data_IF_230513478386
#
_entry.id   IF_230513478386
#
_cell.length_a   1.000
_cell.length_b   1.000
_cell.length_c   1.000
_cell.angle_alpha   90.00
_cell.angle_beta   90.00
_cell.angle_gamma   90.00
#
_symmetry.space_group_name_H-M   'P 1'
#
loop_
_entity.id
_entity.type
_entity.pdbx_description
1 polymer ?
#
# COMPACT_ATOMS: atom_id res chain seq x y z
N UNK A 1 -48.31 -49.68 -16.81
CA UNK A 1 -47.28 -48.53 -17.38
C UNK A 1 -47.17 -47.29 -16.07
N UNK A 2 -45.88 -47.47 -15.25
CA UNK A 2 -46.11 -46.47 -14.46
C UNK A 2 -44.40 -46.32 -14.85
N UNK A 3 -44.01 -44.81 -15.39
CA UNK A 3 -42.18 -44.56 -15.55
C UNK A 3 -42.24 -43.97 -14.02
N UNK A 4 -41.04 -44.70 -13.08
CA UNK A 4 -40.29 -43.69 -12.46
C UNK A 4 -39.50 -42.84 -12.89
N UNK A 5 -40.25 -41.26 -12.69
CA UNK A 5 -39.61 -40.07 -12.70
C UNK A 5 -38.00 -40.20 -11.35
N UNK A 6 -36.75 -40.80 -12.19
CA UNK A 6 -35.64 -40.30 -11.13
C UNK A 6 -34.92 -38.47 -10.88
N UNK A 7 -35.79 -37.75 -9.96
CA UNK A 7 -34.93 -36.67 -9.85
C UNK A 7 -33.61 -36.91 -9.22
N UNK A 8 -32.68 -36.54 -10.15
CA UNK A 8 -31.23 -36.53 -9.76
C UNK A 8 -31.05 -34.78 -9.15
N UNK A 9 -30.84 -35.21 -7.56
CA UNK A 9 -30.57 -33.81 -7.04
C UNK A 9 -28.86 -33.34 -7.28
N UNK A 10 -28.74 -32.52 -8.30
CA UNK A 10 -27.88 -32.08 -8.14
C UNK A 10 -27.46 -31.29 -6.99
N UNK A 11 -26.08 -31.74 -6.49
CA UNK A 11 -25.49 -30.77 -5.25
C UNK A 11 -24.56 -30.13 -5.15
N UNK A 12 -25.07 -28.50 -5.18
CA UNK A 12 -24.77 -27.32 -5.59
C UNK A 12 -23.56 -27.14 -4.41
N UNK A 13 -22.17 -27.86 -4.75
CA UNK A 13 -21.31 -26.83 -3.19
C UNK A 13 -21.33 -25.65 -3.51
N UNK A 14 -22.22 -24.96 -2.34
CA UNK A 14 -21.63 -23.81 -1.69
C UNK A 14 -20.13 -23.52 -1.75
N UNK A 15 -19.52 -22.82 -2.08
CA UNK A 15 -17.88 -22.38 -1.70
C UNK A 15 -19.02 -20.77 -1.04
N UNK A 16 -18.27 -21.68 0.46
CA UNK A 16 -18.19 -20.33 1.72
C UNK A 16 -17.25 -19.39 1.15
N UNK A 17 -17.77 -18.44 1.14
CA UNK A 17 -16.53 -17.26 0.98
C UNK A 17 -15.78 -16.99 2.62
N UNK A 18 -14.89 -17.08 2.33
CA UNK A 18 -13.95 -16.75 3.79
C UNK A 18 -14.60 -15.17 4.69
N UNK A 19 -14.81 -15.80 5.75
CA UNK A 19 -15.49 -14.87 6.58
C UNK A 19 -14.46 -13.55 6.61
N UNK A 20 -14.35 -12.38 5.76
CA UNK A 20 -13.91 -11.17 6.28
C UNK A 20 -14.00 -10.60 7.50
N UNK A 21 -13.14 -10.58 8.06
CA UNK A 21 -13.09 -9.48 9.56
C UNK A 21 -14.05 -9.02 9.31
N UNK A 22 -15.01 -9.01 10.30
CA UNK A 22 -16.28 -7.93 10.06
C UNK A 22 -15.44 -6.47 10.52
N UNK A 23 -15.27 -5.85 9.77
CA UNK A 23 -14.79 -4.37 9.65
C UNK A 23 -15.95 -3.96 9.07
N UNK A 24 -17.08 -3.19 9.77
CA UNK A 24 -17.70 -2.44 9.13
C UNK A 24 -17.54 -0.91 9.18
N UNK A 25 -17.99 -0.18 8.23
CA UNK A 25 -17.89 1.61 8.09
C UNK A 25 -19.15 1.76 7.25
N UNK A 26 -19.51 2.71 7.38
CA UNK A 26 -20.08 3.41 6.84
C UNK A 26 -19.73 4.30 5.16
N UNK A 27 -18.64 4.66 5.40
CA UNK A 27 -17.10 4.67 4.16
C UNK A 27 -17.89 3.81 2.85
N UNK A 28 -18.06 4.62 1.69
CA UNK A 28 -18.85 3.83 0.41
C UNK A 28 -17.23 2.80 -0.18
N UNK A 29 -15.84 3.42 0.06
CA UNK A 29 -14.98 2.36 -0.45
C UNK A 29 -13.92 2.42 1.47
N UNK A 30 -13.14 1.21 0.96
CA UNK A 30 -12.33 1.38 1.90
C UNK A 30 -11.24 -0.23 1.85
N UNK A 31 -10.30 0.29 2.26
CA UNK A 31 -8.80 -0.76 2.38
C UNK A 31 -8.03 -0.78 3.75
N UNK A 32 -7.78 -1.56 4.10
CA UNK A 32 -6.68 -2.06 4.90
C UNK A 32 -5.56 -2.57 4.82
N UNK A 33 -3.84 -2.01 4.49
CA UNK A 33 -3.18 -2.49 4.04
C UNK A 33 -1.82 -2.62 4.53
N UNK A 34 -1.37 -4.07 5.01
CA UNK A 34 0.24 -4.38 6.01
C UNK A 34 1.18 -3.18 5.00
N UNK A 35 2.13 -2.62 5.34
CA UNK A 35 2.56 -1.20 4.89
C UNK A 35 4.25 -1.88 4.90
N UNK A 36 4.18 -2.86 5.41
CA UNK A 36 5.68 -4.10 5.43
C UNK A 36 5.71 -4.75 4.03
N UNK A 37 5.02 -5.59 4.42
CA UNK A 37 4.47 -7.01 3.00
C UNK A 37 3.76 -6.11 1.61
N UNK A 38 2.85 -5.40 1.91
CA UNK A 38 1.74 -4.59 0.74
C UNK A 38 0.59 -5.75 1.08
N UNK A 39 0.60 -6.26 1.99
CA UNK A 39 -0.82 -7.09 1.89
C UNK A 39 -1.95 -6.59 2.04
N UNK A 40 -3.35 -6.34 1.10
CA UNK A 40 -4.22 -6.38 1.29
C UNK A 40 -5.25 -7.25 2.72
N UNK A 41 -5.40 -6.66 3.52
CA UNK A 41 -5.75 -7.29 5.33
C UNK A 41 -7.23 -7.57 4.98
N UNK A 42 -7.54 -6.17 4.30
CA UNK A 42 -9.61 -5.84 4.35
C UNK A 42 -9.82 -4.97 3.45
N UNK A 43 -10.57 -4.78 2.64
CA UNK A 43 -11.20 -3.96 1.57
C UNK A 43 -13.23 -4.18 1.62
N UNK A 44 -13.40 -2.87 1.20
CA UNK A 44 -14.72 -2.73 0.79
C UNK A 44 -14.65 -1.75 -0.25
N UNK A 45 -14.91 -2.49 -1.59
CA UNK A 45 -15.09 -1.69 -2.89
C UNK A 45 -13.67 -1.07 -3.14
N UNK A 46 -12.13 -2.00 -2.24
CA UNK A 46 -11.70 -1.20 -2.82
C UNK A 46 -10.38 -0.90 -4.24
N UNK A 47 -10.78 -1.60 -5.09
CA UNK A 47 -10.71 -1.66 -6.72
C UNK A 47 -11.32 -0.57 -7.61
N UNK A 48 -12.40 -0.25 -7.18
CA UNK A 48 -13.31 0.54 -7.59
C UNK A 48 -12.48 2.25 -8.07
N UNK A 49 -12.23 2.64 -9.32
CA UNK A 49 -12.25 3.85 -9.19
C UNK A 49 -13.20 5.26 -8.73
N UNK A 50 -12.70 5.81 -8.01
CA UNK A 50 -13.66 6.95 -6.85
C UNK A 50 -12.82 8.40 -7.25
N UNK A 51 -13.48 10.00 -7.00
CA UNK A 51 -12.85 10.66 -7.21
C UNK A 51 -12.30 10.84 -5.75
N UNK A 52 -10.64 11.13 -5.99
CA UNK A 52 -9.95 10.89 -5.05
C UNK A 52 -9.81 12.42 -3.70
N UNK A 53 -10.65 13.30 -4.63
CA UNK A 53 -10.19 15.25 -3.93
C UNK A 53 -9.21 15.60 -3.50
N UNK A 54 -8.55 15.70 -2.64
CA UNK A 54 -7.31 16.39 -1.87
C UNK A 54 -6.23 15.19 -1.64
N UNK A 55 -6.82 14.20 -1.92
CA UNK A 55 -5.87 12.31 -1.14
C UNK A 55 -5.14 12.31 -2.58
N UNK A 56 -5.61 13.15 -3.80
CA UNK A 56 -4.70 12.91 -4.55
C UNK A 56 -3.43 13.77 -4.93
N UNK A 57 -3.11 14.84 -3.92
CA UNK A 57 -2.19 15.24 -3.61
C UNK A 57 -0.55 14.46 -3.30
N UNK A 58 -1.20 13.45 -2.76
CA UNK A 58 -0.33 12.32 -2.54
C UNK A 58 0.35 12.22 -3.48
N UNK A 59 0.01 12.33 -5.32
CA UNK A 59 1.25 11.95 -5.87
C UNK A 59 1.68 12.83 -6.26
N UNK A 60 1.02 14.27 -6.31
CA UNK A 60 2.18 15.58 -6.21
C UNK A 60 3.38 15.81 -5.10
N UNK A 61 3.20 15.72 -3.77
CA UNK A 61 3.98 15.10 -2.82
C UNK A 61 4.99 14.15 -3.52
N UNK A 62 4.52 12.56 -3.82
CA UNK A 62 5.61 11.89 -4.13
C UNK A 62 6.78 12.26 -5.74
N UNK A 63 6.13 13.12 -6.17
CA UNK A 63 6.68 13.48 -7.70
C UNK A 63 7.84 14.61 -6.96
N UNK A 64 7.53 15.56 -5.97
CA UNK A 64 8.28 16.38 -5.11
C UNK A 64 9.16 15.53 -4.51
N UNK A 65 8.70 14.57 -3.68
CA UNK A 65 9.78 13.48 -2.88
C UNK A 65 10.98 13.31 -3.82
N UNK A 66 10.43 12.89 -4.90
CA UNK A 66 11.81 12.20 -5.70
C UNK A 66 12.47 13.20 -6.41
N UNK A 67 11.96 14.19 -6.42
CA UNK A 67 13.18 15.36 -7.54
C UNK A 67 14.23 15.72 -5.87
N UNK A 68 13.43 16.17 -4.61
CA UNK A 68 14.21 16.00 -3.28
C UNK A 68 15.47 14.83 -3.41
N UNK A 69 15.16 13.81 -3.44
CA UNK A 69 15.91 12.27 -3.21
C UNK A 69 16.72 12.13 -3.81
N UNK A 70 16.71 12.65 -5.52
CA UNK A 70 17.96 12.39 -6.18
C UNK A 70 18.62 13.51 -6.39
N UNK A 71 17.91 15.12 -5.50
CA UNK A 71 19.10 15.96 -5.14
C UNK A 71 18.57 16.96 -6.97
N UNK A 72 17.66 16.95 -7.34
CA UNK A 72 17.40 17.53 -8.61
C UNK A 72 16.62 19.13 -8.00
N UNK A 73 15.83 19.02 -6.56
CA UNK A 73 15.40 20.15 -6.25
C UNK A 73 15.85 19.87 -4.25
N UNK A 74 16.41 21.05 -4.11
CA UNK A 74 16.48 21.22 -2.24
C UNK A 74 15.14 21.93 -1.56
N UNK A 75 15.36 21.64 -0.19
CA UNK A 75 14.22 22.42 0.62
C UNK A 75 13.96 23.69 0.67
N UNK A 76 15.52 24.24 0.35
CA UNK A 76 15.82 25.59 0.60
C UNK A 76 15.50 26.47 -1.03
N UNK A 77 15.67 25.33 -2.52
CA UNK A 77 14.89 25.88 -3.26
C UNK A 77 13.59 26.63 -3.13
N UNK A 78 13.78 27.83 -4.13
CA UNK A 78 12.24 28.48 -4.44
C UNK A 78 11.92 28.68 -5.29
N UNK A 79 10.44 28.09 -5.76
CA UNK A 79 9.31 28.08 -6.95
C UNK A 79 8.48 29.48 -7.20
N UNK A 80 8.30 30.13 -8.98
CA UNK A 80 7.68 31.56 -8.49
C UNK A 80 6.38 30.62 -8.63
N UNK A 81 5.15 32.13 -7.91
CA UNK A 81 4.10 31.92 -7.97
C UNK A 81 3.50 32.46 -9.10
N UNK A 82 2.82 32.12 -9.97
CA UNK A 82 1.77 32.59 -11.16
C UNK A 82 0.67 32.75 -10.95
N UNK A 83 0.24 33.80 -12.07
CA UNK A 83 -1.41 34.08 -11.68
C UNK A 83 -2.40 32.66 -11.90
N UNK A 84 -1.91 31.86 -11.84
CA UNK A 84 -3.01 30.71 -11.87
C UNK A 84 -2.88 30.25 -10.25
N UNK A 85 -1.72 29.83 -9.66
CA UNK A 85 -1.70 29.54 -8.25
C UNK A 85 -2.34 30.46 -7.71
N UNK A 86 -2.09 31.82 -8.09
CA UNK A 86 -2.56 32.54 -6.89
C UNK A 86 -4.46 32.41 -7.04
N UNK A 87 -4.84 32.42 -8.76
CA UNK A 87 -6.24 32.45 -8.75
C UNK A 87 -6.75 31.04 -8.17
N UNK A 88 -6.11 29.60 -7.94
CA UNK A 88 -6.45 28.96 -7.64
C UNK A 88 -7.82 28.65 -6.85
N UNK A 89 -8.66 28.17 -6.36
CA UNK A 89 -9.66 28.21 -5.34
C UNK A 89 -9.45 26.84 -4.42
N UNK A 90 -10.92 26.77 -3.78
CA UNK A 90 -10.29 25.45 -2.55
C UNK A 90 -9.74 26.02 -1.40
N UNK A 91 -8.99 25.00 -0.78
CA UNK A 91 -8.00 24.97 0.26
C UNK A 91 -6.80 25.84 -0.28
N UNK A 92 -6.52 26.64 0.12
CA UNK A 92 -5.45 27.51 0.46
C UNK A 92 -4.50 27.59 1.22
N UNK A 93 -2.97 27.37 0.60
CA UNK A 93 -2.06 28.20 1.31
C UNK A 93 -1.84 29.32 1.49
N UNK A 94 -2.55 30.03 0.63
CA UNK A 94 -2.59 31.80 0.93
C UNK A 94 -0.94 32.23 -0.33
N UNK A 95 -0.66 31.52 -0.97
CA UNK A 95 0.56 32.53 -2.19
C UNK A 95 0.12 33.72 -2.68
N UNK A 96 1.16 34.49 -2.47
CA UNK A 96 1.60 35.64 -3.20
C UNK A 96 1.87 35.65 -4.58
N UNK A 97 1.34 36.60 -5.27
CA UNK A 97 1.61 36.71 -6.86
C UNK A 97 3.13 37.50 -6.81
N UNK A 98 3.57 36.93 -7.89
CA UNK A 98 4.82 37.54 -8.26
C UNK A 98 5.58 36.97 -7.23
N UNK A 99 5.89 36.24 -5.53
CA UNK A 99 6.59 35.76 -5.02
C UNK A 99 7.22 34.56 -5.07
N UNK A 100 8.03 34.45 -4.48
CA UNK A 100 8.81 33.20 -4.44
C UNK A 100 9.10 32.58 -2.96
N UNK A 101 8.22 30.79 -3.49
CA UNK A 101 7.87 30.14 -1.85
C UNK A 101 8.82 29.29 -1.53
N UNK A 102 9.88 29.07 -0.60
CA UNK A 102 10.76 27.87 -0.02
C UNK A 102 9.73 26.38 -0.71
N UNK A 103 10.92 24.84 -1.05
CA UNK A 103 10.28 24.23 -1.50
C UNK A 103 9.99 23.24 0.08
N UNK A 104 10.08 23.42 0.77
CA UNK A 104 9.83 23.08 2.21
C UNK A 104 8.32 23.82 2.66
N UNK A 105 8.18 25.35 2.18
CA UNK A 105 7.30 25.81 2.72
C UNK A 105 6.25 25.22 2.05
N UNK A 106 5.96 25.22 0.93
CA UNK A 106 5.04 24.56 -0.12
C UNK A 106 4.79 23.58 0.05
N UNK A 107 5.47 22.16 0.57
CA UNK A 107 5.94 21.26 1.10
C UNK A 107 4.37 21.04 2.66
N UNK A 108 4.84 21.54 3.47
CA UNK A 108 3.98 21.81 4.51
C UNK A 108 3.00 22.23 3.87
N UNK A 109 2.59 23.68 3.50
CA UNK A 109 1.62 24.14 2.37
C UNK A 109 0.27 23.13 2.14
N UNK A 110 0.98 22.19 1.23
CA UNK A 110 0.14 20.73 0.40
C UNK A 110 0.17 19.81 1.52
N UNK A 111 0.61 19.20 2.41
CA UNK A 111 0.33 18.39 3.42
C UNK A 111 -0.23 18.78 4.34
N UNK A 112 -0.32 19.94 5.07
CA UNK A 112 -0.88 20.79 6.72
C UNK A 112 -2.07 20.88 6.13
N UNK A 113 -2.03 21.70 5.15
CA UNK A 113 -3.38 23.00 5.15
C UNK A 113 -4.01 22.51 3.39
N UNK A 114 -3.55 21.63 2.94
CA UNK A 114 -3.93 21.27 1.66
C UNK A 114 -4.45 22.08 0.46
N UNK A 115 -3.41 23.11 0.49
CA UNK A 115 -2.99 23.95 -0.40
C UNK A 115 -3.13 23.68 -1.44
N UNK A 116 -4.41 24.56 -2.58
CA UNK A 116 -4.35 23.76 -3.86
C UNK A 116 -3.61 24.96 -4.78
N UNK A 117 -3.26 26.21 -4.38
CA UNK A 117 -2.54 27.01 -4.86
C UNK A 117 -1.03 26.53 -5.08
N UNK A 118 -0.55 26.24 -3.69
CA UNK A 118 0.73 25.69 -3.14
C UNK A 118 1.14 24.20 -4.30
N UNK A 119 -0.15 23.11 -4.63
CA UNK A 119 0.19 22.35 -5.77
C UNK A 119 0.19 22.54 -7.30
N UNK A 120 -0.20 24.30 -7.54
CA UNK A 120 -0.04 24.57 -9.13
C UNK A 120 1.52 25.22 -8.92
N UNK A 121 1.76 25.95 -8.00
CA UNK A 121 3.44 26.45 -7.79
C UNK A 121 3.51 25.23 -8.02
N UNK A 122 4.12 24.20 -7.30
CA UNK A 122 4.86 22.51 -7.51
C UNK A 122 4.89 22.00 -8.68
N UNK A 123 3.84 22.09 -9.26
CA UNK A 123 3.35 21.42 -10.35
C UNK A 123 3.89 22.42 -12.06
N UNK A 124 3.89 23.44 -11.67
CA UNK A 124 4.24 24.45 -12.97
C UNK A 124 6.01 24.73 -12.81
N UNK A 125 7.03 24.50 -11.25
CA UNK A 125 7.96 24.87 -11.26
C UNK A 125 8.77 22.90 -11.87
N UNK A 126 8.12 21.86 -11.51
CA UNK A 126 8.56 21.27 -11.82
C UNK A 126 8.38 20.17 -13.09
N UNK A 127 6.80 20.39 -13.42
CA UNK A 127 6.57 20.15 -15.08
C UNK A 127 6.96 21.40 -15.87
N UNK A 128 7.56 21.95 -15.67
CA UNK A 128 7.69 23.16 -16.69
C UNK A 128 6.27 23.93 -16.92
N UNK A 129 5.29 23.13 -17.14
CA UNK A 129 3.65 23.79 -17.06
C UNK A 129 2.76 22.71 -16.49
N UNK A 130 1.70 23.24 -16.02
CA UNK A 130 0.76 22.60 -15.02
C UNK A 130 0.42 20.81 -16.32
N UNK A 131 0.14 21.46 -17.29
CA UNK A 131 -0.25 19.94 -18.27
C UNK A 131 0.96 18.98 -18.22
N UNK A 132 2.26 19.88 -18.39
CA UNK A 132 3.51 18.99 -18.75
C UNK A 132 3.50 18.19 -16.65
N UNK A 133 3.29 18.45 -15.89
CA UNK A 133 3.18 17.74 -14.53
C UNK A 133 1.72 16.48 -14.15
N UNK A 134 0.85 17.13 -15.04
CA UNK A 134 -0.33 16.09 -15.78
C UNK A 134 0.08 14.95 -16.46
N UNK A 135 0.96 14.74 -17.23
CA UNK A 135 1.61 14.06 -17.73
C UNK A 135 2.59 13.14 -17.00
N UNK A 136 3.33 14.05 -15.69
CA UNK A 136 4.19 13.48 -14.95
C UNK A 136 3.68 12.40 -14.21
N UNK A 137 2.90 13.20 -13.47
CA UNK A 137 1.76 11.98 -13.08
C UNK A 137 0.87 10.77 -13.11
N UNK A 138 0.88 10.86 -14.53
CA UNK A 138 0.30 9.96 -14.87
C UNK A 138 1.38 8.81 -15.26
N UNK A 139 2.62 9.51 -15.73
CA UNK A 139 3.72 8.29 -16.06
C UNK A 139 3.98 7.42 -14.85
N UNK A 140 3.74 8.92 -14.03
CA UNK A 140 4.23 7.97 -12.30
C UNK A 140 3.32 6.85 -11.87
N UNK A 141 2.01 7.16 -12.02
CA UNK A 141 1.05 6.36 -11.86
C UNK A 141 1.09 4.89 -12.29
N UNK A 142 1.61 4.97 -13.63
CA UNK A 142 1.59 3.47 -14.48
C UNK A 142 3.13 2.96 -13.48
N UNK A 143 4.05 3.92 -13.51
CA UNK A 143 5.57 3.06 -12.91
C UNK A 143 5.33 2.68 -11.42
N UNK A 144 4.56 3.08 -10.95
CA UNK A 144 4.30 2.67 -9.44
C UNK A 144 3.35 1.46 -9.14
N UNK A 145 2.35 1.17 -10.76
CA UNK A 145 1.61 -0.13 -10.91
C UNK A 145 0.76 0.72 -10.18
N UNK A 146 -0.08 1.98 -9.90
CA UNK A 146 -1.81 2.57 -9.93
C UNK A 146 -2.58 2.51 -11.14
N UNK A 147 -3.10 1.56 -11.07
CA UNK A 147 -4.01 1.05 -12.74
C UNK A 147 -5.58 1.19 -12.33
N UNK A 148 -5.79 1.84 -11.15
CA UNK A 148 -7.09 2.38 -11.06
C UNK A 148 -7.18 4.22 -11.17
N UNK A 149 -5.67 4.75 -11.37
CA UNK A 149 -5.41 6.31 -11.15
C UNK A 149 -5.60 6.65 -12.20
N UNK A 150 -6.17 7.87 -12.35
CA UNK A 150 -5.94 9.13 -14.01
C UNK A 150 -6.11 10.04 -12.76
N UNK A 151 -5.21 11.43 -13.60
CA UNK A 151 -4.54 12.54 -13.29
C UNK A 151 -5.17 13.50 -14.28
N UNK A 152 -5.51 14.72 -13.13
CA UNK A 152 -5.83 15.70 -14.66
C UNK A 152 -5.76 17.09 -14.09
N UNK A 153 -5.35 17.18 -12.70
CA UNK A 153 -5.07 18.29 -11.83
C UNK A 153 -3.70 18.01 -10.82
N UNK A 154 -2.99 18.54 -10.45
CA UNK A 154 -2.09 18.48 -8.90
C UNK A 154 -3.09 18.18 -7.95
N UNK A 155 -3.99 18.54 -7.83
CA UNK A 155 -4.87 19.26 -6.33
C UNK A 155 -5.86 18.37 -5.95
N UNK A 156 -6.24 17.84 -7.11
CA UNK A 156 -7.56 16.77 -6.95
C UNK A 156 -9.17 17.57 -6.87
N UNK A 157 -9.12 18.96 -6.94
CA UNK A 157 -9.95 19.80 -7.72
C UNK A 157 -11.16 19.06 -8.43
N UNK A 158 -12.56 18.96 -8.51
CA UNK A 158 -13.31 18.01 -9.20
C UNK A 158 -12.89 19.14 -10.82
N UNK A 159 -12.88 19.77 -11.12
CA UNK A 159 -12.46 20.36 -12.69
C UNK A 159 -10.77 20.47 -12.57
N UNK A 160 -10.43 19.77 -14.13
CA UNK A 160 -11.70 19.38 -15.12
C UNK A 160 -12.15 17.92 -14.45
N UNK A 161 -13.10 17.63 -15.44
CA UNK A 161 -13.68 16.02 -14.92
C UNK A 161 -12.27 15.28 -15.14
N UNK A 162 -12.26 13.45 -14.56
CA UNK A 162 -11.42 12.47 -14.69
C UNK A 162 -10.52 12.62 -13.91
N UNK A 163 -10.73 13.32 -12.54
CA UNK A 163 -9.67 12.98 -11.44
C UNK A 163 -10.39 11.34 -10.68
N UNK A 164 -9.47 10.72 -10.91
CA UNK A 164 -9.80 8.95 -10.28
C UNK A 164 -9.06 8.36 -9.20
N UNK A 165 -8.88 7.87 -7.99
CA UNK A 165 -8.35 6.99 -8.31
C UNK A 165 -9.04 5.68 -7.43
N UNK A 166 -8.21 4.44 -6.57
CA UNK A 166 -8.57 3.62 -6.67
C UNK A 166 -8.40 4.03 -4.69
N UNK A 167 -8.96 2.70 -3.56
CA UNK A 167 -8.20 2.82 -2.39
C UNK A 167 -7.08 2.02 -2.33
N UNK A 168 -7.04 1.22 -3.33
CA UNK A 168 -5.74 0.40 -2.89
C UNK A 168 -4.62 1.17 -4.01
N UNK A 169 -4.70 1.56 -5.14
CA UNK A 169 -3.68 2.75 -5.19
C UNK A 169 -3.72 4.07 -4.34
N UNK A 170 -4.45 3.92 -3.53
CA UNK A 170 -4.19 5.31 -2.47
C UNK A 170 -3.14 4.97 -1.36
N UNK A 171 -3.44 3.27 -0.89
CA UNK A 171 -2.99 2.76 -0.22
C UNK A 171 -1.17 2.05 -0.57
N UNK A 172 -1.12 2.23 -1.75
CA UNK A 172 -0.41 1.37 -2.74
C UNK A 172 0.92 2.82 -2.82
N UNK A 173 0.36 3.98 -3.08
CA UNK A 173 1.20 5.27 -3.34
C UNK A 173 1.59 6.09 -1.56
N UNK A 174 0.77 5.77 -0.72
CA UNK A 174 1.02 5.82 1.07
C UNK A 174 2.40 5.07 1.14
N UNK A 175 2.04 3.63 0.71
CA UNK A 175 3.15 2.59 1.08
C UNK A 175 4.44 2.85 0.53
N UNK A 176 4.52 3.43 -0.84
CA UNK A 176 5.64 3.80 -1.95
C UNK A 176 5.89 5.00 -1.14
N UNK A 177 5.37 6.27 -0.33
CA UNK A 177 6.14 6.87 0.21
C UNK A 177 6.76 7.22 1.39
N UNK A 178 5.75 6.06 2.40
CA UNK A 178 6.63 5.77 3.79
C UNK A 178 7.83 5.04 3.31
N UNK A 179 7.86 4.00 2.74
CA UNK A 179 9.11 3.24 2.55
C UNK A 179 10.02 4.03 1.55
N UNK A 180 9.78 4.69 0.69
CA UNK A 180 11.33 5.01 -0.26
C UNK A 180 11.75 6.78 0.64
N UNK A 181 10.88 7.35 1.26
CA UNK A 181 10.94 8.74 1.45
C UNK A 181 11.18 8.87 3.43
N UNK A 182 11.83 7.86 3.90
CA UNK A 182 11.49 8.27 5.39
C UNK A 182 11.73 9.16 6.04
N UNK A 183 12.92 9.87 5.75
CA UNK A 183 13.32 11.38 5.86
C UNK A 183 12.65 12.43 5.85
N UNK A 184 11.79 12.12 4.60
CA UNK A 184 10.91 13.30 4.36
C UNK A 184 9.09 12.96 5.27
N UNK A 185 9.59 12.12 5.42
CA UNK A 185 7.69 11.22 6.29
C UNK A 185 7.30 11.74 6.88
N UNK A 186 8.32 12.76 7.91
CA UNK A 186 7.87 13.39 8.97
C UNK A 186 7.20 14.67 8.86
N UNK A 187 7.18 14.77 7.75
CA UNK A 187 6.05 16.60 7.35
C UNK A 187 4.60 15.83 7.57
N UNK A 188 4.11 14.82 7.31
CA UNK A 188 2.89 14.54 7.40
C UNK A 188 2.28 14.20 9.15
N UNK A 189 3.40 14.06 10.25
CA UNK A 189 2.94 13.69 11.34
C UNK A 189 2.92 15.57 11.92
N UNK A 190 3.27 16.44 11.24
CA UNK A 190 3.33 18.02 12.09
C UNK A 190 1.75 18.09 11.85
N UNK A 191 1.51 18.97 13.22
CA UNK A 191 0.44 18.80 13.74
C UNK A 191 -0.26 20.65 13.15
N UNK A 192 0.64 21.67 13.07
CA UNK A 192 0.25 23.12 12.27
C UNK A 192 1.62 23.55 11.90
N UNK A 193 1.30 24.55 11.38
CA UNK A 193 1.96 25.07 10.19
C UNK A 193 2.02 26.57 9.96
N UNK A 194 2.73 27.31 10.48
CA UNK A 194 2.59 28.90 10.53
C UNK A 194 3.21 29.91 8.99
N UNK A 195 2.08 30.39 8.33
CA UNK A 195 2.23 31.21 6.98
C UNK A 195 1.98 32.38 7.04
N UNK A 196 2.82 33.33 6.64
CA UNK A 196 2.20 34.90 6.95
C UNK A 196 1.67 34.82 8.32
N UNK A 197 2.25 34.50 9.32
CA UNK A 197 1.88 34.31 10.76
C UNK A 197 0.17 34.31 11.19
N UNK A 198 -0.31 33.59 10.13
CA UNK A 198 -1.33 32.66 10.24
C UNK A 198 -0.90 31.25 10.73
N UNK A 199 -1.60 30.66 12.14
CA UNK A 199 -1.31 29.57 12.53
C UNK A 199 -2.50 28.69 11.90
N UNK A 200 -2.15 27.65 11.22
CA UNK A 200 -3.16 26.72 10.54
C UNK A 200 -2.70 25.08 10.82
N UNK A 201 -3.79 25.14 11.60
CA UNK A 201 -3.69 23.28 11.78
C UNK A 201 -3.16 22.24 10.95
N UNK A 202 -2.92 21.54 10.57
CA UNK A 202 -3.58 20.10 10.53
C UNK A 202 -4.62 19.31 10.27
N UNK A 203 -5.24 19.53 8.59
CA UNK A 203 -6.38 18.70 8.60
C UNK A 203 -7.23 17.44 9.07
N UNK A 204 -5.66 16.53 9.19
CA UNK A 204 -5.75 15.09 9.53
C UNK A 204 -6.29 15.25 11.16
N UNK A 205 -6.99 15.08 11.45
CA UNK A 205 -7.30 15.09 12.75
C UNK A 205 -6.84 14.02 13.90
N UNK A 206 -6.80 12.96 13.04
CA UNK A 206 -5.93 11.50 14.01
C UNK A 206 -5.06 11.24 14.58
N UNK A 207 -3.97 12.50 14.09
CA UNK A 207 -3.20 12.66 14.84
C UNK A 207 -2.80 13.16 15.94
N UNK A 208 -4.07 13.81 16.11
CA UNK A 208 -4.27 14.20 17.48
C UNK A 208 -4.60 12.99 18.58
N UNK A 209 -5.56 12.15 18.02
CA UNK A 209 -6.33 11.39 18.68
C UNK A 209 -6.38 9.83 18.49
N UNK A 210 -5.15 9.14 17.89
CA UNK A 210 -4.79 7.86 17.45
C UNK A 210 -3.59 7.56 17.89
N UNK A 211 -3.66 6.82 18.49
CA UNK A 211 -1.90 6.48 19.15
C UNK A 211 -1.28 5.87 17.79
N UNK A 212 -0.36 6.40 17.39
CA UNK A 212 1.26 5.78 16.40
C UNK A 212 0.58 6.61 15.40
N UNK A 213 -0.39 7.17 15.30
CA UNK A 213 -0.71 8.05 14.07
C UNK A 213 0.11 8.84 13.46
N UNK A 214 0.75 9.16 12.22
CA UNK A 214 1.75 9.40 11.50
C UNK A 214 1.89 10.27 9.95
N UNK A 215 0.45 10.06 9.83
CA UNK A 215 0.07 10.76 8.37
C UNK A 215 -1.95 9.83 8.32
N UNK A 216 -1.82 10.84 6.80
CA UNK A 216 -1.16 11.46 5.68
C UNK A 216 -2.09 12.11 5.07
N UNK A 217 -3.44 11.74 4.57
CA UNK A 217 -3.71 13.22 3.99
C UNK A 217 -5.67 12.48 3.54
N UNK A 218 -6.18 13.92 3.99
CA UNK A 218 -7.81 14.09 3.78
C UNK A 218 -8.17 14.55 2.41
N UNK A 219 -9.77 14.45 2.27
CA UNK A 219 -9.93 14.59 1.01
C UNK A 219 -11.42 14.97 1.46
N UNK A 220 -11.95 16.24 0.77
CA UNK A 220 -13.72 16.51 0.45
C UNK A 220 -13.92 17.19 -1.06
N UNK A 221 -14.72 16.56 -1.43
CA UNK A 221 -15.60 17.18 -2.19
C UNK A 221 -16.98 16.72 -2.44
N UNK A 222 -18.19 17.40 -2.85
CA UNK A 222 -19.55 16.94 -2.71
C UNK A 222 -19.75 15.72 -3.45
N UNK A 223 -18.82 15.38 -4.95
CA UNK A 223 -18.71 14.49 -5.23
C UNK A 223 -17.97 13.06 -4.30
N UNK A 224 -17.29 13.37 -4.13
CA UNK A 224 -15.77 12.19 -3.37
C UNK A 224 -16.89 11.90 -2.11
N UNK A 225 -17.52 12.67 -1.53
CA UNK A 225 -17.62 12.59 -0.23
C UNK A 225 -16.38 12.67 0.90
N UNK A 226 -16.67 12.34 2.00
CA UNK A 226 -15.22 12.65 2.83
C UNK A 226 -14.12 11.39 2.93
N UNK A 227 -12.97 12.35 2.34
CA UNK A 227 -12.34 10.56 2.10
C UNK A 227 -11.04 10.94 3.01
N UNK A 228 -10.71 9.90 3.54
CA UNK A 228 -8.33 10.08 4.47
C UNK A 228 -8.13 8.91 4.42
N UNK A 229 -6.92 8.59 3.83
CA UNK A 229 -5.67 8.11 3.74
C UNK A 229 -4.71 8.47 4.96
N UNK A 230 -4.85 7.07 6.25
CA UNK A 230 -4.08 6.98 6.95
C UNK A 230 -2.99 5.92 7.52
N UNK A 231 -2.09 6.19 7.95
CA UNK A 231 -1.20 5.19 8.62
C UNK A 231 -0.82 5.63 10.15
N UNK A 232 -0.73 4.41 10.49
CA UNK A 232 -0.53 4.58 12.35
C UNK A 232 0.65 2.74 11.99
N UNK A 233 1.22 3.40 13.37
CA UNK A 233 2.58 1.78 14.00
C UNK A 233 2.06 1.94 15.09
N UNK A 234 2.31 0.67 15.55
CA UNK A 234 2.46 -0.05 16.81
C UNK A 234 3.68 -1.35 17.06
N UNK A 235 4.45 -0.79 17.85
CA UNK A 235 5.57 -1.83 17.77
C UNK A 235 6.22 -1.77 16.56
N UNK A 236 6.25 -2.72 15.76
CA UNK A 236 6.88 -3.07 14.35
C UNK A 236 5.81 -2.97 13.41
N UNK A 237 4.57 -3.38 13.67
CA UNK A 237 3.45 -3.39 12.72
C UNK A 237 3.18 -2.09 12.40
N UNK A 238 2.96 -1.57 10.99
CA UNK A 238 2.25 -0.60 10.54
C UNK A 238 0.98 -0.99 9.41
N UNK A 239 -0.09 -0.05 9.77
CA UNK A 239 -1.08 -0.33 8.60
C UNK A 239 -1.32 1.39 8.09
N UNK A 240 -2.18 0.62 7.21
CA UNK A 240 -1.90 1.80 6.54
C UNK A 240 -3.98 1.64 5.79
N UNK A 241 -4.71 2.74 6.02
CA UNK A 241 -6.30 2.48 6.26
C UNK A 241 -6.34 3.93 5.01
N UNK A 242 -7.36 3.36 4.05
CA UNK A 242 -7.90 4.35 2.93
C UNK A 242 -9.75 4.59 3.49
N UNK A 243 -10.34 5.12 4.04
CA UNK A 243 -11.66 5.50 3.60
C UNK A 243 -12.09 6.64 2.69
N UNK A 244 -13.26 6.21 1.64
CA UNK A 244 -13.59 7.51 1.24
C UNK A 244 -15.24 6.95 0.56
N UNK A 245 -16.06 8.38 0.23
CA UNK A 245 -17.16 8.19 0.65
C UNK A 245 -17.96 8.30 1.82
N UNK A 246 -17.24 8.73 2.42
CA UNK A 246 -18.02 8.80 3.91
C UNK A 246 -19.40 10.57 4.02
N UNK A 247 -20.41 10.49 3.70
CA UNK A 247 -21.57 11.24 3.79
C UNK A 247 -22.05 11.38 5.55
N UNK A 248 -22.16 12.88 5.43
CA UNK A 248 -22.66 13.29 6.80
C UNK A 248 -24.00 14.34 6.69
N UNK A 249 -24.65 14.11 6.04
CA UNK A 249 -25.83 15.29 5.54
C UNK A 249 -26.42 15.77 6.40
N UNK A 250 -26.33 15.20 7.77
CA UNK A 250 -27.16 15.75 8.95
C UNK A 250 -25.99 17.24 9.63
N UNK A 251 -25.32 17.42 9.01
CA UNK A 251 -24.10 18.42 9.01
C UNK A 251 -24.00 19.22 7.76
N UNK A 252 -24.18 20.48 8.32
CA UNK A 252 -23.97 21.57 7.11
C UNK A 252 -22.98 22.55 7.05
N UNK A 253 -22.10 22.09 7.45
CA UNK A 253 -20.79 22.92 7.54
C UNK A 253 -19.29 21.83 7.58
N UNK A 254 -18.34 22.39 7.27
CA UNK A 254 -17.18 21.02 6.99
C UNK A 254 -16.49 20.91 8.27
N UNK A 255 -16.63 21.46 9.47
CA UNK A 255 -16.47 21.08 11.13
C UNK A 255 -16.53 20.30 11.32
N UNK A 256 -17.72 19.34 11.74
CA UNK A 256 -18.37 18.00 12.11
C UNK A 256 -17.76 17.22 11.15
N UNK A 257 -18.26 17.67 10.36
CA UNK A 257 -17.76 16.14 9.08
C UNK A 257 -16.37 16.05 8.94
N UNK A 258 -15.14 16.87 9.59
CA UNK A 258 -13.79 16.77 9.32
C UNK A 258 -13.34 16.08 10.78
N UNK A 259 -14.41 15.79 11.81
CA UNK A 259 -14.21 14.96 13.02
C UNK A 259 -14.85 13.91 12.88
N UNK A 260 -15.92 13.93 12.37
CA UNK A 260 -16.82 12.43 12.35
C UNK A 260 -15.67 11.17 11.22
N UNK A 261 -15.04 12.13 10.25
CA UNK A 261 -14.12 11.42 9.26
C UNK A 261 -13.35 10.95 10.17
N UNK A 262 -12.37 11.67 11.17
CA UNK A 262 -10.95 11.19 11.93
C UNK A 262 -11.76 10.12 13.04
N UNK A 263 -13.28 10.14 13.72
CA UNK A 263 -13.55 9.12 14.29
C UNK A 263 -13.42 8.09 13.59
N UNK A 264 -14.10 7.85 12.69
CA UNK A 264 -14.61 6.94 11.91
C UNK A 264 -13.22 5.75 11.34
N UNK A 265 -12.40 7.08 10.71
CA UNK A 265 -10.91 6.45 10.40
C UNK A 265 -10.17 5.86 11.90
N UNK A 266 -10.08 6.66 13.32
CA UNK A 266 -9.60 6.42 14.28
C UNK A 266 -10.34 4.87 14.77
N UNK A 267 -11.40 4.78 14.63
CA UNK A 267 -12.48 3.29 15.15
C UNK A 267 -11.95 2.36 14.18
N UNK A 268 -11.69 1.96 12.58
CA UNK A 268 -11.75 1.60 11.91
C UNK A 268 -9.90 1.05 12.01
N UNK A 269 -9.07 1.89 12.08
CA UNK A 269 -7.61 1.66 12.50
C UNK A 269 -7.43 1.12 14.09
N UNK A 270 -8.16 0.88 14.66
CA UNK A 270 -8.16 0.54 16.05
C UNK A 270 -9.21 -0.99 15.61
N UNK A 271 -10.05 -1.33 15.36
CA UNK A 271 -10.68 -2.50 14.81
C UNK A 271 -9.43 -3.29 14.08
N UNK A 272 -8.84 -2.43 12.88
CA UNK A 272 -8.12 -3.52 12.35
C UNK A 272 -6.53 -3.81 13.23
N UNK A 273 -6.01 -2.74 14.30
CA UNK A 273 -4.89 -3.54 14.88
C UNK A 273 -5.66 -4.23 16.22
N UNK A 274 -6.79 -4.82 16.31
CA UNK A 274 -7.12 -5.98 17.25
C UNK A 274 -7.49 -7.03 16.50
N UNK A 275 -7.89 -6.91 15.32
CA UNK A 275 -8.12 -8.22 13.97
C UNK A 275 -7.03 -8.96 13.78
N UNK A 276 -6.33 -8.20 13.07
CA UNK A 276 -4.95 -8.36 12.60
C UNK A 276 -3.55 -7.91 12.99
N UNK A 277 -2.76 -9.22 13.40
CA UNK A 277 -1.37 -9.64 14.30
C UNK A 277 -0.60 -9.94 13.30
N UNK A 278 0.73 -9.39 12.84
CA UNK A 278 1.67 -9.68 12.47
C UNK A 278 2.63 -10.78 13.19
N UNK A 279 2.89 -11.83 12.58
CA UNK A 279 3.35 -13.69 13.16
C UNK A 279 4.56 -13.73 12.61
N UNK A 280 5.79 -13.67 13.15
CA UNK A 280 7.25 -14.40 12.50
C UNK A 280 7.01 -15.83 12.04
N UNK A 281 7.59 -15.84 10.36
CA UNK A 281 7.34 -17.22 9.84
C UNK A 281 8.96 -18.06 9.84
N UNK A 282 9.44 -16.61 9.59
CA UNK A 282 10.71 -17.18 9.08
C UNK A 282 11.98 -15.95 9.74
N UNK A 283 12.73 -16.32 10.71
CA UNK A 283 14.11 -15.80 10.95
C UNK A 283 14.91 -14.77 10.30
N UNK A 284 15.71 -14.02 10.05
CA UNK A 284 16.97 -14.01 9.44
C UNK A 284 17.88 -15.12 9.96
N UNK A 285 18.71 -15.58 8.80
CA UNK A 285 19.34 -17.28 8.55
C UNK A 285 18.94 -18.07 8.74
N UNK A 286 17.53 -18.18 9.05
CA UNK A 286 16.60 -19.50 9.50
C UNK A 286 16.38 -19.99 8.47
N UNK A 287 17.10 -21.76 8.15
CA UNK A 287 16.51 -22.85 7.29
C UNK A 287 15.35 -22.62 7.49
N UNK A 288 14.63 -22.49 6.65
CA UNK A 288 13.15 -22.87 6.97
C UNK A 288 13.07 -24.30 6.50
N UNK A 289 13.47 -25.21 5.84
CA UNK A 289 13.49 -26.57 5.65
C UNK A 289 14.01 -27.53 4.43
N UNK A 290 14.00 -28.39 3.77
CA UNK A 290 14.96 -28.97 2.94
C UNK A 290 13.57 -28.78 1.45
N UNK A 291 14.05 -29.19 0.35
CA UNK A 291 13.39 -28.99 -0.57
C UNK A 291 14.00 -30.45 -1.56
N UNK A 292 13.52 -30.69 -2.24
CA UNK A 292 13.99 -32.20 -3.01
C UNK A 292 15.16 -31.73 -4.13
N UNK A 293 16.48 -32.53 -4.27
CA UNK A 293 17.06 -31.78 -5.38
C UNK A 293 17.10 -33.27 -6.35
N UNK A 294 16.96 -33.17 -7.67
CA UNK A 294 17.18 -34.63 -8.30
C UNK A 294 18.87 -33.70 -8.83
N UNK A 295 19.21 -35.04 -8.92
CA UNK A 295 20.67 -35.21 -9.26
C UNK A 295 21.73 -34.47 -8.59
N UNK A 296 21.46 -34.13 -7.31
CA UNK A 296 22.65 -33.72 -6.31
C UNK A 296 23.55 -34.70 -5.73
N UNK A 297 24.70 -34.70 -5.04
CA UNK A 297 25.51 -35.21 -4.08
C UNK A 297 24.59 -35.29 -2.90
N UNK A 298 23.80 -34.54 -2.69
CA UNK A 298 22.93 -34.42 -1.87
C UNK A 298 21.32 -34.69 -2.34
N UNK A 299 20.18 -35.91 -1.87
CA UNK A 299 18.97 -35.68 -2.41
C UNK A 299 18.20 -34.49 -2.20
N UNK A 300 18.56 -33.55 -1.15
CA UNK A 300 17.62 -32.04 -1.07
C UNK A 300 18.81 -31.01 -1.04
N UNK A 301 18.18 -29.89 -0.96
CA UNK A 301 18.59 -28.50 -0.70
C UNK A 301 18.25 -27.99 0.40
N UNK A 302 18.94 -27.76 1.91
CA UNK A 302 18.43 -26.72 2.86
C UNK A 302 17.95 -25.05 1.92
N UNK A 303 16.96 -24.30 2.52
CA UNK A 303 16.45 -23.42 1.71
C UNK A 303 16.43 -22.19 2.79
N UNK A 304 16.46 -21.24 2.12
CA UNK A 304 15.96 -19.66 3.34
C UNK A 304 15.40 -18.46 2.99
N UNK A 305 14.94 -17.74 3.22
CA UNK A 305 14.12 -16.63 2.97
C UNK A 305 15.36 -15.48 2.31
N UNK A 306 15.49 -14.79 1.44
CA UNK A 306 16.36 -13.31 1.08
C UNK A 306 16.36 -12.59 2.83
N UNK A 307 14.86 -12.13 3.11
CA UNK A 307 14.35 -11.31 4.20
C UNK A 307 13.71 -11.45 5.35
N UNK A 308 14.00 -11.42 6.35
CA UNK A 308 12.86 -12.28 7.57
C UNK A 308 11.67 -11.82 7.16
N UNK A 309 10.89 -13.19 7.82
CA UNK A 309 9.51 -13.37 6.79
C UNK A 309 8.37 -13.35 7.97
N UNK A 310 7.82 -12.44 8.15
CA UNK A 310 6.46 -11.92 8.38
C UNK A 310 5.11 -12.39 7.83
N UNK A 311 4.08 -12.32 8.89
CA UNK A 311 3.18 -12.78 8.10
C UNK A 311 1.81 -12.29 8.62
N UNK A 312 1.06 -11.10 8.50
CA UNK A 312 0.06 -10.54 8.76
C UNK A 312 -1.03 -11.01 8.26
N UNK A 313 -2.34 -11.86 9.31
CA UNK A 313 -3.22 -12.27 9.28
C UNK A 313 -4.61 -12.19 10.39
N UNK A 314 -5.52 -12.61 10.13
CA UNK A 314 -6.23 -11.85 11.57
C UNK A 314 -6.24 -13.22 12.75
N UNK A 315 -6.32 -12.58 14.08
CA UNK A 315 -5.77 -13.52 15.24
C UNK A 315 -6.41 -14.73 15.26
N UNK A 316 -7.72 -14.69 15.12
CA UNK A 316 -8.78 -16.45 14.84
C UNK A 316 -7.79 -17.26 13.14
N UNK A 317 -7.26 -16.84 12.51
CA UNK A 317 -6.87 -17.87 11.45
C UNK A 317 -5.47 -18.00 11.97
N UNK A 318 -4.76 -17.61 12.60
CA UNK A 318 -3.34 -18.26 13.60
C UNK A 318 -3.18 -19.41 13.99
N UNK A 319 -4.02 -19.71 14.14
CA UNK A 319 -4.30 -21.50 14.80
C UNK A 319 -4.63 -22.16 13.64
N UNK A 320 -4.76 -22.20 12.84
CA UNK A 320 -4.95 -22.72 11.41
C UNK A 320 -3.82 -22.77 10.36
N UNK A 321 -2.39 -21.81 10.86
CA UNK A 321 -1.64 -21.74 10.01
C UNK A 321 -0.76 -22.60 9.36
N UNK A 322 -0.64 -23.00 8.54
CA UNK A 322 0.25 -24.01 7.53
C UNK A 322 1.75 -23.02 6.78
N UNK A 323 2.69 -23.91 6.84
CA UNK A 323 3.43 -23.90 6.14
C UNK A 323 4.22 -25.00 4.96
N UNK A 324 4.28 -25.00 4.08
CA UNK A 324 4.96 -25.84 2.66
C UNK A 324 5.26 -25.38 2.28
N UNK A 325 6.64 -25.80 1.62
CA UNK A 325 7.66 -26.11 1.16
C UNK A 325 7.24 -26.40 -0.74
N UNK A 326 7.60 -25.85 -1.73
CA UNK A 326 7.21 -26.60 -2.93
C UNK A 326 8.64 -25.75 -3.73
N UNK A 327 9.17 -26.74 -3.98
CA UNK A 327 10.36 -26.89 -5.44
C UNK A 327 9.77 -26.12 -6.77
N UNK A 328 10.83 -25.40 -6.93
CA UNK A 328 10.59 -25.14 -8.97
C UNK A 328 10.99 -26.25 -9.40
N UNK A 329 9.80 -26.26 -10.50
CA UNK A 329 9.57 -27.63 -11.30
C UNK A 329 11.05 -27.70 -12.16
N UNK A 330 11.29 -28.86 -12.13
CA UNK A 330 12.73 -29.21 -12.81
C UNK A 330 13.63 -28.83 -12.02
N UNK A 331 13.86 -28.66 -10.49
CA UNK A 331 15.07 -27.89 -9.75
C UNK A 331 16.01 -29.98 -10.11
N UNK A 332 17.15 -29.28 -10.37
CA UNK A 332 18.25 -30.27 -10.31
C UNK A 332 19.39 -29.59 -10.09
N UNK A 333 20.97 -30.25 -9.46
CA UNK A 333 21.53 -30.08 -9.54
C UNK A 333 22.34 -29.80 -10.89
N UNK A 334 23.63 -29.20 -10.46
CA UNK A 334 23.99 -28.03 -9.25
C UNK A 334 23.39 -26.87 -9.03
N UNK A 335 23.51 -26.69 -7.60
CA UNK A 335 22.38 -25.42 -7.35
C UNK A 335 23.50 -24.82 -6.13
N UNK A 336 23.58 -23.42 -6.74
CA UNK A 336 24.75 -22.35 -6.00
C UNK A 336 23.88 -21.61 -4.83
N UNK A 337 24.86 -21.44 -3.41
CA UNK A 337 24.15 -21.11 -2.47
C UNK A 337 23.59 -19.17 -2.98
N UNK A 338 22.13 -18.81 -2.64
CA UNK A 338 22.02 -17.48 -2.87
C UNK A 338 20.97 -18.25 -4.53
N UNK A 339 20.76 -19.39 -4.87
CA UNK A 339 20.23 -19.35 -6.21
C UNK A 339 18.55 -19.69 -5.82
N UNK A 340 17.42 -18.90 -6.00
CA UNK A 340 15.88 -19.44 -6.14
C UNK A 340 15.79 -20.84 -6.28
N UNK A 341 15.22 -21.57 -5.51
CA UNK A 341 15.14 -22.93 -5.75
C UNK A 341 13.55 -23.70 -5.25
N UNK A 342 12.70 -22.53 -5.07
CA UNK A 342 11.02 -22.91 -4.77
C UNK A 342 10.48 -21.69 -4.26
N UNK A 343 9.23 -21.83 -3.53
CA UNK A 343 8.47 -21.47 -3.18
C UNK A 343 8.21 -21.71 -1.75
N UNK A 344 8.16 -21.08 -0.58
CA UNK A 344 7.55 -21.23 1.01
C UNK A 344 5.94 -20.87 0.55
N UNK A 345 5.25 -21.72 0.98
CA UNK A 345 3.38 -21.41 0.90
C UNK A 345 3.05 -21.03 2.06
N UNK A 346 2.68 -19.99 2.40
CA UNK A 346 1.97 -19.61 3.55
C UNK A 346 0.50 -20.31 3.88
N UNK A 347 -0.61 -20.73 4.61
CA UNK A 347 -1.64 -20.89 4.38
C UNK A 347 -2.36 -20.71 5.92
N UNK A 348 -3.27 -20.26 5.31
CA UNK A 348 -4.27 -20.47 7.51
C UNK A 348 -5.61 -20.21 6.80
N UNK A 349 -6.84 -20.57 8.15
CA UNK A 349 -7.64 -20.37 7.72
C UNK A 349 -8.81 -18.56 6.94
N UNK A 350 -9.29 -18.43 6.19
CA UNK A 350 -9.60 -17.56 5.71
C UNK A 350 -8.62 -16.05 5.39
N UNK A 351 -7.54 -16.61 5.62
CA UNK A 351 -6.20 -16.02 4.76
C UNK A 351 -6.21 -16.35 3.34
N UNK A 352 -5.74 -15.17 2.59
CA UNK A 352 -5.37 -15.51 1.08
C UNK A 352 -4.15 -16.37 1.21
N UNK A 353 -3.55 -17.70 0.80
CA UNK A 353 -1.99 -17.61 0.96
C UNK A 353 -1.13 -17.11 0.10
N UNK A 354 -0.22 -17.25 1.04
CA UNK A 354 0.78 -16.05 1.05
C UNK A 354 1.86 -17.07 0.59
N UNK A 355 2.52 -16.55 -0.91
CA UNK A 355 3.80 -17.36 -1.25
C UNK A 355 5.09 -16.63 -1.56
N UNK A 356 5.86 -17.17 -1.06
CA UNK A 356 7.30 -15.91 -1.08
C UNK A 356 8.44 -16.90 -1.22
N UNK A 357 9.66 -16.50 -2.43
CA UNK A 357 10.46 -17.60 -3.15
C UNK A 357 11.43 -17.74 -1.78
N UNK A 358 12.03 -18.92 -2.18
CA UNK A 358 13.19 -19.44 -1.29
C UNK A 358 14.28 -19.72 -1.58
N UNK A 359 15.66 -19.48 -1.35
CA UNK A 359 16.92 -19.63 -1.64
C UNK A 359 17.81 -20.97 -1.49
N UNK A 360 18.19 -21.16 -1.99
CA UNK A 360 19.42 -22.49 -1.24
C UNK A 360 20.09 -21.51 -0.53
N UNK A 361 20.36 -22.39 0.94
CA UNK A 361 21.26 -21.99 1.86
C UNK A 361 22.60 -22.58 1.73
N UNK A 362 22.91 -23.42 1.04
CA UNK A 362 24.20 -24.15 0.87
C UNK A 362 23.96 -24.49 -0.63
N UNK A 363 25.48 -25.06 -1.14
CA UNK A 363 25.62 -25.19 -2.63
C UNK A 363 25.82 -26.85 -2.94
N UNK A 364 24.95 -27.49 -3.85
CA UNK A 364 24.65 -28.71 -3.89
C UNK A 364 25.38 -29.08 -5.30
N UNK A 365 26.48 -29.99 -5.28
CA UNK A 365 26.81 -30.44 -6.43
C UNK A 365 26.46 -31.57 -7.46
N UNK A 366 26.93 -31.39 -8.40
CA UNK A 366 26.09 -32.77 -9.50
C UNK A 366 26.89 -33.88 -8.61
N UNK A 367 26.29 -35.15 -8.78
CA UNK A 367 26.76 -36.19 -8.86
C UNK A 367 27.64 -36.95 -9.81
N UNK A 368 28.93 -37.13 -9.38
CA UNK A 368 29.98 -37.34 -10.32
C UNK A 368 29.60 -38.79 -11.43
N UNK A 369 30.28 -39.14 -12.36
CA UNK A 369 29.52 -39.95 -13.40
C UNK A 369 29.51 -41.56 -12.44
N UNK A 370 30.02 -41.90 -10.87
CA UNK A 370 30.40 -43.11 -10.52
C UNK A 370 29.25 -43.53 -9.64
N UNK A 371 29.11 -42.21 -9.33
CA UNK A 371 27.70 -42.07 -8.05
C UNK A 371 26.41 -42.50 -9.13
N UNK A 372 26.02 -41.75 -10.27
CA UNK A 372 24.85 -41.64 -11.62
C UNK A 372 24.69 -43.30 -11.94
N UNK A 373 25.87 -43.92 -11.78
CA UNK A 373 25.55 -45.20 -12.33
C UNK A 373 25.30 -46.05 -11.12
N UNK A 374 25.97 -45.84 -9.82
CA UNK A 374 25.38 -46.93 -8.33
C UNK A 374 23.52 -45.86 -8.45
N UNK A 375 23.35 -44.99 -8.37
CA UNK A 375 22.01 -44.34 -8.15
C UNK A 375 21.05 -45.17 -9.27
N UNK A 376 21.49 -45.41 -10.73
CA UNK A 376 20.50 -46.25 -11.61
C UNK A 376 20.60 -47.73 -11.20
N UNK A 377 21.70 -48.28 -11.08
CA UNK A 377 21.57 -50.04 -10.28
C UNK A 377 20.33 -49.83 -9.00
N UNK A 378 20.86 -48.98 -8.11
CA UNK A 378 19.98 -49.19 -6.73
C UNK A 378 18.25 -48.62 -7.03
N UNK A 379 17.67 -47.97 -8.16
CA UNK A 379 16.54 -47.58 -8.80
C UNK A 379 16.14 -49.06 -9.27
N UNK A 380 16.46 -49.78 -9.60
CA UNK A 380 16.16 -51.06 -10.29
C UNK A 380 15.88 -52.13 -9.56
N UNK A 381 16.37 -52.04 -8.36
CA UNK A 381 16.52 -53.35 -6.95
C UNK A 381 15.14 -52.30 -6.01
N UNK A 382 14.79 -51.09 -6.58
CA UNK A 382 13.41 -51.56 -5.46
C UNK A 382 12.17 -51.39 -6.46
N UNK A 383 12.10 -51.76 -7.34
CA UNK A 383 10.54 -51.91 -7.96
C UNK A 383 10.16 -53.09 -7.34
#
# INVERSE_FOLDING_TARGET
>A
MLRRLFLSLSLVAAFALPAQAAIETSAEHGLIMDAQTGQVLWQKDGLAPMPPASMSKLMTIELLFSRIKDGRVKLTDTFPVSERAWRTQGSKMFVELGSRITVESLLRGIIIQSGNDACVVVAEALGGTFEGFVGMMNSRAKQLGLQQSTFVNPDGLPDPPGQLMSALDLAKLSRHIINTYPQLYHYFSEREFVWHNIHQPNRDLVLGSLPGADGLKTGHTDAAGYGITISAKRGEQRLILVLNGLRFPQYKNDYFPNIKRAEEAGRVMELAFREFRSYPVLATNQVAGNVALAGGVAPTVPVTAAKPLNVTMQVDSHAGMKTMLKPDAGLKAPVSVGQKVGVLVVTAPEFPAMTVPVYAAQAVAEVGVMGKMWNSVSRLWKK
#
